data_IF_372373917705
#
_entry.id   IF_372373917705
#
_cell.length_a   1.000
_cell.length_b   1.000
_cell.length_c   1.000
_cell.angle_alpha   90.00
_cell.angle_beta   90.00
_cell.angle_gamma   90.00
#
_symmetry.space_group_name_H-M   'P 1'
#
loop_
_entity.id
_entity.type
_entity.pdbx_description
1 polymer ?
#
# COMPACT_ATOMS: atom_id res chain seq x y z
N UNK A 1 19.02 -5.71 -28.27
CA UNK A 1 17.72 -5.15 -27.80
C UNK A 1 18.49 -4.70 -26.71
N UNK A 2 19.03 -3.68 -26.50
CA UNK A 2 19.90 -2.85 -25.25
C UNK A 2 19.20 -2.40 -23.91
N UNK A 3 18.84 -3.23 -23.00
CA UNK A 3 19.19 -2.93 -21.76
C UNK A 3 19.57 -1.94 -21.49
N UNK A 4 18.55 -0.66 -20.88
CA UNK A 4 18.95 0.59 -20.37
C UNK A 4 19.01 0.08 -18.85
N UNK A 5 20.26 0.04 -18.46
CA UNK A 5 20.45 -0.41 -16.68
C UNK A 5 20.49 1.90 -16.32
N UNK A 6 19.82 1.82 -14.97
CA UNK A 6 19.69 3.65 -14.33
C UNK A 6 21.34 3.45 -13.98
N UNK A 7 21.45 4.98 -13.81
CA UNK A 7 22.84 4.93 -12.67
C UNK A 7 22.88 4.28 -11.67
N UNK A 8 24.22 3.93 -11.25
CA UNK A 8 24.39 3.57 -9.85
C UNK A 8 23.78 4.32 -8.88
N UNK A 9 23.88 5.70 -8.63
CA UNK A 9 23.62 6.40 -7.85
C UNK A 9 22.05 6.72 -7.99
N UNK A 10 21.23 6.50 -8.98
CA UNK A 10 19.97 6.39 -9.23
C UNK A 10 19.21 4.78 -8.42
N UNK A 11 19.92 4.05 -8.76
CA UNK A 11 19.79 2.69 -8.28
C UNK A 11 20.07 2.55 -6.45
N UNK A 12 20.61 3.27 -6.01
CA UNK A 12 20.79 3.69 -4.52
C UNK A 12 20.14 4.12 -3.99
N UNK A 13 19.82 5.15 -4.27
CA UNK A 13 18.55 5.98 -3.97
C UNK A 13 17.12 5.12 -4.13
N UNK A 14 16.91 4.92 -5.25
CA UNK A 14 15.63 3.47 -5.36
C UNK A 14 15.45 2.57 -4.15
N UNK A 15 16.79 2.08 -4.08
CA UNK A 15 16.75 0.94 -3.25
C UNK A 15 16.53 1.84 -1.33
N UNK A 16 17.43 2.50 -1.75
CA UNK A 16 16.72 3.48 -0.08
C UNK A 16 15.97 3.74 0.51
N UNK A 17 15.04 4.32 -0.66
CA UNK A 17 13.49 4.98 -0.89
C UNK A 17 12.76 3.58 -0.95
N UNK A 18 13.13 2.41 -1.29
CA UNK A 18 12.36 0.51 -1.11
C UNK A 18 12.68 0.30 0.11
N UNK A 19 13.29 0.55 0.46
CA UNK A 19 13.93 -0.10 2.09
C UNK A 19 13.15 1.27 3.11
N UNK A 20 12.60 2.48 2.61
CA UNK A 20 11.25 3.32 3.75
C UNK A 20 10.08 3.04 3.68
N UNK A 21 9.56 2.13 2.80
CA UNK A 21 8.38 2.43 2.02
C UNK A 21 7.54 0.90 3.38
N UNK A 22 6.49 1.71 4.12
CA UNK A 22 6.02 0.54 4.83
C UNK A 22 4.34 -0.18 4.05
N UNK A 23 4.29 -1.29 4.45
CA UNK A 23 3.44 -1.73 3.96
C UNK A 23 2.43 -2.12 5.19
N UNK A 24 1.17 -1.18 5.83
CA UNK A 24 0.21 -2.18 6.79
C UNK A 24 -0.42 -3.46 5.97
N UNK A 25 0.03 -4.63 6.09
CA UNK A 25 -0.60 -5.60 5.69
C UNK A 25 -1.77 -6.05 6.07
N UNK A 26 -2.94 -6.84 5.26
CA UNK A 26 -4.14 -7.15 6.17
C UNK A 26 -4.45 -7.71 7.30
N UNK A 27 -4.45 -6.78 8.29
CA UNK A 27 -4.34 -7.12 9.59
C UNK A 27 -5.05 -7.69 10.21
N UNK A 28 -6.11 -7.95 9.63
CA UNK A 28 -7.10 -9.27 9.67
C UNK A 28 -7.15 -10.12 10.30
N UNK A 29 -5.62 -10.82 9.86
CA UNK A 29 -5.40 -12.49 10.11
C UNK A 29 -4.24 -12.60 11.52
N UNK A 30 -4.11 -11.03 12.01
CA UNK A 30 -3.44 -10.71 13.13
C UNK A 30 -4.18 -10.39 14.34
N UNK A 31 -5.46 -9.92 14.31
CA UNK A 31 -6.48 -9.62 15.40
C UNK A 31 -6.99 -10.53 15.87
N UNK A 32 -7.10 -11.55 15.48
CA UNK A 32 -7.34 -13.21 16.43
C UNK A 32 -6.70 -13.39 17.80
N UNK A 33 -4.88 -12.79 17.52
CA UNK A 33 -4.14 -13.63 18.38
C UNK A 33 -4.17 -12.10 19.66
N UNK A 34 -4.96 -11.15 19.32
CA UNK A 34 -5.14 -10.33 20.79
C UNK A 34 -6.17 -9.94 20.94
N UNK A 35 -7.32 -11.04 20.76
CA UNK A 35 -9.16 -11.27 20.95
C UNK A 35 -9.40 -9.95 20.07
N UNK A 36 -9.26 -9.36 19.18
CA UNK A 36 -9.79 -8.60 18.26
C UNK A 36 -10.61 -9.24 16.91
N UNK A 37 -11.66 -8.94 16.80
CA UNK A 37 -12.95 -9.06 15.19
C UNK A 37 -12.09 -8.98 14.22
N UNK A 38 -12.07 -9.45 13.30
CA UNK A 38 -11.92 -8.77 11.80
C UNK A 38 -12.50 -8.45 11.71
N UNK A 39 -13.12 -7.31 11.86
CA UNK A 39 -14.26 -6.34 11.10
C UNK A 39 -13.51 -4.79 10.00
N UNK A 40 -14.15 -4.24 9.25
CA UNK A 40 -13.88 -3.20 8.81
C UNK A 40 -13.25 -2.13 9.57
N UNK A 41 -14.05 -2.09 10.68
CA UNK A 41 -14.07 -0.95 11.43
C UNK A 41 -12.66 -0.74 12.40
N UNK A 42 -12.17 -1.97 13.06
CA UNK A 42 -10.93 -2.40 13.67
C UNK A 42 -9.94 -2.42 12.27
N UNK A 43 -10.29 -2.58 11.39
CA UNK A 43 -9.09 -2.46 10.14
C UNK A 43 -8.72 -1.01 9.96
N UNK A 44 -9.91 -0.18 9.71
CA UNK A 44 -9.96 1.35 9.78
C UNK A 44 -9.28 1.75 10.72
N UNK A 45 -9.39 1.52 12.05
CA UNK A 45 -8.88 2.30 13.35
C UNK A 45 -7.19 1.80 13.32
N UNK A 46 -7.51 0.23 12.90
CA UNK A 46 -5.56 0.05 13.20
C UNK A 46 -4.61 1.16 12.45
N UNK A 47 -5.39 1.34 11.04
CA UNK A 47 -4.75 2.02 9.85
C UNK A 47 -4.41 3.46 10.60
N UNK A 48 -5.55 3.78 10.99
CA UNK A 48 -5.25 5.19 11.44
C UNK A 48 -4.57 5.63 12.35
N UNK A 49 -4.34 4.36 13.19
CA UNK A 49 -3.39 4.53 14.25
C UNK A 49 -1.85 4.63 13.99
N UNK A 50 -2.16 3.83 12.69
CA UNK A 50 -0.40 3.90 12.34
C UNK A 50 0.17 5.10 11.51
N UNK A 51 -1.05 5.82 10.80
CA UNK A 51 -1.17 6.93 10.04
C UNK A 51 -0.81 8.11 11.13
N UNK A 52 -1.39 8.35 12.27
CA UNK A 52 -1.27 9.53 13.28
C UNK A 52 -0.47 9.24 14.08
N UNK A 53 0.64 8.12 14.08
CA UNK A 53 1.76 8.39 14.58
C UNK A 53 2.93 9.87 14.42
N UNK A 54 2.96 10.43 15.57
CA UNK A 54 3.64 11.48 15.28
C UNK A 54 4.84 11.28 14.84
N UNK A 55 5.15 12.33 14.13
CA UNK A 55 6.81 12.44 13.42
C UNK A 55 7.00 11.54 12.29
N UNK A 56 6.20 10.18 12.06
CA UNK A 56 6.27 8.64 11.42
C UNK A 56 7.02 9.79 9.88
N UNK A 57 6.56 10.60 9.23
CA UNK A 57 7.31 11.26 8.24
C UNK A 57 8.55 11.71 8.40
N UNK A 58 9.34 11.26 9.09
CA UNK A 58 10.92 11.48 9.44
C UNK A 58 11.85 10.53 9.03
N UNK A 59 10.76 8.76 9.01
CA UNK A 59 11.48 7.89 8.68
C UNK A 59 10.82 7.08 7.73
N UNK A 60 9.63 7.69 7.31
CA UNK A 60 8.36 6.79 6.39
C UNK A 60 8.54 7.62 5.05
N UNK A 61 8.87 7.73 4.15
CA UNK A 61 8.84 8.32 3.37
C UNK A 61 7.47 8.31 1.89
N UNK A 62 6.96 7.19 2.17
CA UNK A 62 5.88 6.06 1.47
C UNK A 62 5.46 5.08 2.06
N UNK A 63 4.05 5.64 1.72
CA UNK A 63 2.91 4.19 2.77
C UNK A 63 2.44 3.57 1.35
N UNK A 64 1.86 2.48 1.54
CA UNK A 64 1.30 1.49 0.36
C UNK A 64 -0.27 1.23 1.15
N UNK A 65 -0.72 1.04 0.99
CA UNK A 65 -2.19 1.13 0.92
C UNK A 65 -2.95 0.27 -0.13
N UNK A 66 -3.29 -0.88 1.13
CA UNK A 66 -4.61 -2.04 0.58
C UNK A 66 -5.67 -1.34 -0.25
N UNK A 67 -6.21 -2.17 -1.07
CA UNK A 67 -7.91 -1.21 -1.67
C UNK A 67 -8.48 -1.19 -0.48
N UNK A 68 -8.98 -1.18 0.10
CA UNK A 68 -10.15 -1.16 1.41
C UNK A 68 -9.69 0.19 1.85
N UNK A 69 -8.54 0.37 2.37
CA UNK A 69 -8.08 1.19 3.16
C UNK A 69 -7.68 2.49 2.25
N UNK A 70 -7.79 2.24 0.83
CA UNK A 70 -7.60 3.75 0.18
C UNK A 70 -8.49 4.45 0.06
N UNK A 71 -9.85 3.86 0.61
CA UNK A 71 -11.26 4.16 0.71
C UNK A 71 -11.74 4.55 2.34
N UNK A 72 -10.87 4.57 3.02
CA UNK A 72 -10.97 4.67 4.43
C UNK A 72 -10.84 6.16 4.83
N UNK A 73 -11.52 6.58 5.72
CA UNK A 73 -11.53 7.84 6.38
C UNK A 73 -11.30 8.12 7.88
N UNK A 74 -10.42 9.36 8.24
CA UNK A 74 -10.63 9.42 9.58
C UNK A 74 -11.76 10.24 10.16
N UNK A 75 -11.97 9.30 11.17
CA UNK A 75 -12.89 9.90 12.24
C UNK A 75 -12.66 11.43 12.71
N UNK A 76 -11.89 12.19 12.17
CA UNK A 76 -11.94 13.35 12.95
C UNK A 76 -12.10 14.37 12.08
N UNK A 77 -11.74 14.19 10.74
CA UNK A 77 -11.86 15.23 9.33
C UNK A 77 -12.51 14.78 8.32
N UNK A 78 -13.02 13.26 8.27
CA UNK A 78 -13.58 12.53 7.38
C UNK A 78 -13.03 12.83 5.95
N UNK A 79 -11.44 13.19 6.00
CA UNK A 79 -10.73 12.84 4.57
C UNK A 79 -10.26 11.58 4.86
N UNK A 80 -9.86 11.41 3.38
CA UNK A 80 -9.52 9.79 3.08
C UNK A 80 -8.11 9.98 3.20
N UNK A 81 -7.44 8.26 3.71
CA UNK A 81 -6.21 8.54 4.41
C UNK A 81 -5.24 9.13 3.08
N UNK A 82 -5.25 8.56 1.94
CA UNK A 82 -4.22 9.22 1.15
C UNK A 82 -4.46 11.33 0.98
N UNK A 83 -5.14 11.47 1.65
CA UNK A 83 -5.14 12.65 1.41
C UNK A 83 -4.35 13.59 3.16
N UNK A 84 -4.54 12.28 4.17
CA UNK A 84 -3.83 12.63 5.54
C UNK A 84 -2.44 12.56 5.08
N UNK A 85 -1.81 11.22 4.38
CA UNK A 85 -0.69 10.96 3.85
C UNK A 85 -0.17 11.88 3.79
N UNK A 86 -0.36 12.37 2.05
CA UNK A 86 0.01 13.84 1.58
C UNK A 86 0.15 14.95 2.24
N UNK A 87 -0.66 15.42 3.06
CA UNK A 87 -0.89 16.59 4.40
C UNK A 87 0.75 16.25 5.14
N UNK A 88 0.90 15.32 5.59
CA UNK A 88 2.10 14.86 6.57
C UNK A 88 3.40 14.63 5.36
N UNK A 89 3.21 14.87 4.42
CA UNK A 89 4.57 14.79 3.25
C UNK A 89 5.26 12.97 3.30
N UNK A 90 3.76 12.17 3.05
CA UNK A 90 4.27 10.74 3.36
C UNK A 90 3.65 10.62 1.75
N UNK A 91 4.18 10.04 0.65
CA UNK A 91 3.57 9.37 -0.34
C UNK A 91 2.49 8.72 -0.03
N UNK A 92 2.01 8.82 -0.55
CA UNK A 92 0.71 7.36 -0.74
C UNK A 92 0.55 6.16 -1.96
N UNK A 93 0.48 5.09 -1.82
CA UNK A 93 0.98 3.82 -2.68
C UNK A 93 -0.59 3.17 -2.71
N UNK A 94 -0.99 2.16 -3.65
CA UNK A 94 -1.59 1.33 -3.52
C UNK A 94 -0.98 -0.19 -4.44
N UNK A 95 -1.53 -0.98 -3.47
CA UNK A 95 -1.69 -2.64 -3.89
C UNK A 95 -2.73 -2.70 -5.05
N UNK A 96 -1.91 -3.11 -6.28
CA UNK A 96 -2.65 -3.01 -7.64
C UNK A 96 -3.12 -4.89 -8.01
N UNK A 97 -2.15 -5.71 -7.65
CA UNK A 97 -2.10 -6.96 -7.19
C UNK A 97 -3.75 -7.67 -6.95
N UNK A 98 -4.52 -8.65 -7.56
CA UNK A 98 -5.54 -9.59 -6.86
C UNK A 98 -4.98 -10.70 -5.98
N UNK A 99 -4.19 -11.14 -5.70
CA UNK A 99 -3.89 -11.85 -5.29
C UNK A 99 -3.19 -13.01 -6.35
N UNK A 100 -2.59 -13.86 -5.14
CA UNK A 100 -2.07 -15.21 -6.06
C UNK A 100 -2.71 -16.27 -6.54
N UNK A 101 -2.83 -17.21 -7.62
CA UNK A 101 -2.89 -18.27 -8.03
C UNK A 101 -2.16 -19.47 -7.92
N UNK A 102 -2.66 -20.82 -7.63
CA UNK A 102 -1.71 -21.85 -8.63
C UNK A 102 -1.32 -21.68 -9.75
N UNK A 103 0.14 -21.85 -10.22
CA UNK A 103 0.15 -22.36 -11.47
C UNK A 103 -0.25 -23.74 -12.08
N UNK A 104 -0.91 -24.20 -12.80
CA UNK A 104 -1.35 -25.75 -13.02
C UNK A 104 0.02 -26.07 -13.61
N UNK A 105 0.34 -27.47 -13.31
CA UNK A 105 1.57 -28.45 -14.09
C UNK A 105 2.09 -28.23 -13.40
N UNK A 106 2.68 -27.22 -12.47
CA UNK A 106 3.80 -26.87 -11.41
C UNK A 106 3.38 -27.47 -10.41
N UNK A 107 5.15 -27.72 -9.40
CA UNK A 107 5.01 -28.38 -7.87
C UNK A 107 4.72 -26.93 -6.87
N UNK A 108 3.06 -26.76 -7.13
CA UNK A 108 2.96 -25.11 -6.47
C UNK A 108 3.41 -23.73 -6.72
N UNK A 109 3.88 -24.04 -7.80
CA UNK A 109 3.97 -22.70 -7.79
C UNK A 109 3.22 -21.68 -8.47
N UNK A 110 3.00 -20.28 -8.28
CA UNK A 110 2.04 -19.42 -8.11
C UNK A 110 2.49 -18.34 -9.10
N UNK A 111 1.34 -17.68 -10.10
CA UNK A 111 1.05 -16.25 -10.67
C UNK A 111 0.13 -15.26 -10.14
N UNK A 112 0.90 -14.15 -9.99
CA UNK A 112 -0.17 -13.07 -9.39
C UNK A 112 -1.36 -12.37 -10.41
N UNK A 113 -2.42 -11.77 -10.03
CA UNK A 113 -3.47 -12.10 -10.68
C UNK A 113 -3.65 -10.54 -10.62
N UNK A 114 -4.65 -9.34 -11.63
CA UNK A 114 -4.44 -8.31 -11.62
C UNK A 114 -4.50 -7.55 -12.46
N UNK A 115 -3.93 -7.86 -13.96
CA UNK A 115 -3.66 -7.21 -15.44
C UNK A 115 -5.24 -6.89 -15.59
N UNK A 116 -6.25 -7.63 -15.82
CA UNK A 116 -7.44 -6.81 -15.99
C UNK A 116 -7.91 -5.77 -15.45
N UNK A 117 -8.13 -4.70 -16.18
CA UNK A 117 -9.20 -3.46 -16.12
C UNK A 117 -7.61 -2.92 -15.21
N UNK A 118 -6.33 -3.25 -15.29
CA UNK A 118 -5.47 -2.36 -14.32
C UNK A 118 -5.58 -0.71 -14.74
N UNK A 119 -5.50 -0.64 -15.94
CA UNK A 119 -5.59 0.73 -16.34
C UNK A 119 -6.67 1.65 -16.19
N UNK A 120 -7.77 1.31 -16.03
CA UNK A 120 -8.99 1.60 -15.88
C UNK A 120 -8.96 2.26 -13.84
N UNK A 121 -8.77 1.31 -13.17
CA UNK A 121 -8.03 1.39 -11.70
C UNK A 121 -7.13 2.24 -11.52
N UNK A 122 -6.25 2.17 -12.08
CA UNK A 122 -4.62 2.65 -11.94
C UNK A 122 -5.07 4.38 -11.90
N UNK A 123 -5.99 4.70 -13.02
CA UNK A 123 -6.61 6.18 -13.05
C UNK A 123 -7.62 6.14 -11.92
N UNK A 124 -8.00 5.50 -11.43
CA UNK A 124 -9.09 5.64 -10.12
C UNK A 124 -8.36 6.01 -8.86
N UNK A 125 -7.55 5.08 -8.62
CA UNK A 125 -6.37 5.34 -7.72
C UNK A 125 -5.68 6.59 -7.96
N UNK A 126 -5.01 6.80 -9.11
CA UNK A 126 -4.57 8.67 -9.21
C UNK A 126 -5.33 9.64 -8.64
N UNK A 127 -6.86 9.21 -9.04
CA UNK A 127 -7.77 10.40 -8.71
C UNK A 127 -8.04 10.43 -7.12
N UNK A 128 -8.15 9.04 -6.28
CA UNK A 128 -7.97 9.26 -4.66
C UNK A 128 -6.47 9.39 -4.63
N UNK A 129 -5.64 10.15 -5.06
CA UNK A 129 -4.09 10.79 -4.13
C UNK A 129 -3.13 9.92 -4.60
N UNK A 130 -3.08 8.67 -5.01
CA UNK A 130 -2.21 7.68 -4.90
C UNK A 130 -1.14 8.00 -6.45
N UNK A 131 0.18 7.64 -5.65
CA UNK A 131 1.25 8.37 -6.88
C UNK A 131 2.13 7.26 -7.14
N UNK A 132 2.04 6.07 -6.77
CA UNK A 132 2.63 4.74 -6.81
C UNK A 132 2.05 3.75 -6.73
N UNK A 133 2.23 2.57 -7.38
CA UNK A 133 2.15 0.93 -7.28
C UNK A 133 3.13 -0.06 -6.38
N UNK A 134 2.23 -0.91 -5.49
CA UNK A 134 2.99 -2.25 -5.33
C UNK A 134 1.88 -3.88 -6.68
#
# INVERSE_FOLDING_TARGET
MVAYYLAKDTQTELAQIAQTIATPGLIGSRFPSINIENNEENCRYYSQLLLKTQECQQHISAIILCNEALYHKTDDSDALFPHLLTQIGIIPGITVDRGLIILAGTDRETTTQGLDNLDARGRGYKKLGAQFAK
#
